data_IF_889216557593
#
_entry.id   IF_889216557593
#
_cell.length_a   1.000
_cell.length_b   1.000
_cell.length_c   1.000
_cell.angle_alpha   90.00
_cell.angle_beta   90.00
_cell.angle_gamma   90.00
#
_symmetry.space_group_name_H-M   'P 1'
#
loop_
_entity.id
_entity.type
_entity.pdbx_description
1 polymer ?
#
# COMPACT_ATOMS: atom_id res chain seq x y z
N UNK A 1 17.96 9.15 2.64
CA UNK A 1 16.83 7.66 2.35
C UNK A 1 15.94 8.22 1.77
N UNK A 2 15.23 7.88 0.27
CA UNK A 2 14.20 7.81 -0.12
C UNK A 2 13.72 6.28 -0.59
N UNK A 3 12.62 6.32 0.14
CA UNK A 3 11.54 4.70 0.08
C UNK A 3 10.50 4.61 -0.58
N UNK A 4 10.08 4.06 -1.62
CA UNK A 4 8.99 4.12 -2.35
C UNK A 4 8.26 2.89 -2.01
N UNK A 5 7.22 3.52 -0.90
CA UNK A 5 6.44 2.20 -0.23
C UNK A 5 5.08 1.70 -1.06
N UNK A 6 5.01 2.04 -2.00
CA UNK A 6 4.12 1.39 -3.30
C UNK A 6 4.32 1.61 -4.72
N UNK A 7 4.85 0.03 -4.89
CA UNK A 7 5.48 -0.46 -6.45
C UNK A 7 4.98 -1.67 -6.45
N UNK A 8 4.27 -2.04 -7.73
CA UNK A 8 3.86 -3.43 -8.39
C UNK A 8 4.55 -4.26 -8.84
N UNK A 9 4.87 -5.33 -9.26
CA UNK A 9 5.43 -5.69 -10.05
C UNK A 9 5.33 -6.88 -11.07
N UNK A 10 5.32 -7.17 -11.95
CA UNK A 10 4.63 -8.44 -12.74
C UNK A 10 6.07 -8.51 -13.74
N UNK A 11 5.63 -9.81 -14.01
CA UNK A 11 7.19 -10.39 -14.84
C UNK A 11 6.94 -10.17 -16.61
N UNK A 12 6.09 -8.83 -16.90
CA UNK A 12 6.51 -8.26 -18.36
C UNK A 12 7.31 -7.33 -17.87
N UNK A 13 7.85 -6.74 -19.27
CA UNK A 13 9.12 -5.71 -19.39
C UNK A 13 8.36 -4.11 -18.87
N UNK A 14 7.15 -4.16 -19.06
CA UNK A 14 6.49 -2.93 -18.82
C UNK A 14 6.62 -2.29 -16.98
N UNK A 15 6.65 -3.64 -16.13
CA UNK A 15 6.53 -3.63 -14.73
C UNK A 15 7.46 -4.64 -13.92
N UNK A 16 8.55 -5.07 -14.23
CA UNK A 16 9.61 -6.19 -14.30
C UNK A 16 10.38 -5.11 -12.98
N UNK A 17 10.91 -6.03 -12.49
CA UNK A 17 11.89 -5.75 -10.97
C UNK A 17 13.01 -5.34 -11.65
N UNK A 18 13.45 -5.91 -12.71
CA UNK A 18 14.84 -4.58 -13.76
C UNK A 18 14.37 -3.38 -13.89
N UNK A 19 12.80 -3.27 -14.24
CA UNK A 19 12.45 -1.51 -14.94
C UNK A 19 12.27 -1.03 -13.42
N UNK A 20 11.50 -0.86 -12.77
CA UNK A 20 11.91 -0.47 -11.18
C UNK A 20 13.32 -0.19 -10.70
N UNK A 21 14.09 -0.82 -11.02
CA UNK A 21 15.37 -0.58 -10.50
C UNK A 21 16.34 0.16 -11.13
N UNK A 22 15.78 0.39 -12.69
CA UNK A 22 16.29 1.57 -13.46
C UNK A 22 15.63 3.04 -13.28
N UNK A 23 14.10 2.92 -13.02
CA UNK A 23 13.78 4.18 -12.60
C UNK A 23 13.94 4.87 -11.08
N UNK A 24 14.28 3.60 -10.41
CA UNK A 24 14.72 4.11 -9.11
C UNK A 24 16.41 4.41 -9.13
N UNK A 25 17.10 4.05 -9.75
CA UNK A 25 18.35 4.89 -9.88
C UNK A 25 18.45 6.08 -10.43
N UNK A 26 17.24 6.32 -11.65
CA UNK A 26 17.14 7.56 -12.08
C UNK A 26 16.77 8.59 -11.80
N UNK A 27 16.44 8.50 -10.24
CA UNK A 27 15.16 9.38 -9.32
C UNK A 27 16.03 9.46 -8.46
N UNK A 28 17.19 8.76 -8.05
CA UNK A 28 17.46 8.41 -6.39
C UNK A 28 16.79 8.08 -5.58
N UNK A 29 15.72 7.25 -5.93
CA UNK A 29 15.62 6.32 -4.50
C UNK A 29 16.06 5.02 -4.23
N UNK A 30 16.17 5.12 -3.14
CA UNK A 30 17.22 4.03 -2.45
C UNK A 30 16.53 2.65 -2.41
N UNK A 31 15.43 2.68 -1.90
CA UNK A 31 14.52 1.25 -1.62
C UNK A 31 12.99 1.22 -2.16
N UNK A 32 12.58 -0.10 -2.05
CA UNK A 32 10.95 0.20 -2.60
C UNK A 32 10.37 -1.02 -1.38
N UNK A 33 9.09 -0.96 -1.83
CA UNK A 33 8.00 -2.02 -0.93
C UNK A 33 7.41 -2.40 -2.13
N UNK A 34 7.62 -3.77 -2.85
CA UNK A 34 6.47 -4.66 -3.71
C UNK A 34 5.86 -5.28 -3.53
N UNK A 35 4.59 -4.85 -4.13
CA UNK A 35 3.28 -5.58 -4.10
C UNK A 35 3.54 -6.39 -5.46
N UNK A 36 2.39 -7.99 -5.27
CA UNK A 36 1.85 -8.19 -6.29
C UNK A 36 1.37 -7.75 -7.25
N UNK A 37 1.57 -7.48 -8.93
CA UNK A 37 1.00 -6.61 -9.64
C UNK A 37 0.58 -8.01 -11.35
N UNK A 38 -0.13 -7.16 -11.98
CA UNK A 38 -0.20 -8.25 -13.02
C UNK A 38 -2.27 -9.05 -12.86
N UNK A 39 -3.19 -8.40 -11.30
CA UNK A 39 -4.08 -9.57 -11.13
C UNK A 39 -5.27 -8.77 -11.94
N UNK A 40 -4.89 -6.88 -11.81
CA UNK A 40 -5.91 -5.94 -12.16
C UNK A 40 -4.80 -5.22 -14.03
N UNK A 41 -5.75 -5.35 -14.85
CA UNK A 41 -5.23 -4.67 -15.49
C UNK A 41 -5.81 -3.26 -15.88
N UNK A 42 -5.43 -1.95 -15.52
CA UNK A 42 -5.84 -0.83 -15.25
C UNK A 42 -6.31 -0.18 -16.23
N UNK A 43 -5.75 -0.27 -17.96
CA UNK A 43 -6.43 -0.25 -19.25
C UNK A 43 -7.86 -0.64 -19.11
N UNK A 44 -8.23 -1.42 -18.50
CA UNK A 44 -8.99 -2.75 -18.31
C UNK A 44 -10.23 -1.95 -16.99
N UNK A 45 -10.13 -0.70 -16.41
CA UNK A 45 -10.88 -0.20 -15.36
C UNK A 45 -12.06 -0.21 -15.89
N UNK A 46 -12.15 0.91 -16.20
CA UNK A 46 -13.92 1.11 -16.91
C UNK A 46 -14.84 0.02 -16.85
N UNK A 47 -14.13 -1.39 -17.81
CA UNK A 47 -14.80 -2.48 -18.17
C UNK A 47 -15.24 -2.88 -16.51
N UNK A 48 -14.07 -2.56 -15.52
CA UNK A 48 -14.92 -3.82 -14.43
C UNK A 48 -15.48 -2.76 -13.61
N UNK A 49 -15.62 -1.36 -13.68
CA UNK A 49 -15.99 -0.85 -13.10
C UNK A 49 -17.81 -0.97 -13.41
N UNK A 50 -17.86 -1.24 -14.93
CA UNK A 50 -19.10 -1.26 -15.58
C UNK A 50 -19.75 -2.42 -15.16
N UNK A 51 -19.18 -3.42 -14.15
CA UNK A 51 -19.40 -5.23 -14.23
C UNK A 51 -19.23 -5.86 -15.79
N UNK A 52 -18.66 -5.59 -17.00
CA UNK A 52 -18.46 -5.82 -17.99
C UNK A 52 -17.50 -7.15 -17.67
N UNK A 53 -16.40 -7.17 -17.12
CA UNK A 53 -15.18 -7.79 -16.50
C UNK A 53 -14.87 -7.66 -15.30
N UNK A 54 -14.49 -8.90 -14.72
CA UNK A 54 -13.95 -8.91 -13.37
C UNK A 54 -12.30 -9.04 -13.74
N UNK A 55 -11.59 -8.55 -13.01
CA UNK A 55 -10.15 -8.72 -12.30
C UNK A 55 -10.10 -10.50 -12.27
N UNK A 56 -8.47 -10.65 -12.89
CA UNK A 56 -8.15 -11.91 -12.48
C UNK A 56 -7.57 -12.28 -10.91
N UNK A 57 -8.36 -12.30 -10.06
CA UNK A 57 -7.56 -12.75 -8.89
C UNK A 57 -7.72 -14.08 -8.68
N UNK A 58 -7.72 -15.05 -9.75
CA UNK A 58 -7.50 -16.52 -9.24
C UNK A 58 -6.04 -17.05 -8.58
N UNK A 59 -5.13 -16.72 -9.10
CA UNK A 59 -3.46 -16.42 -9.13
C UNK A 59 -2.97 -14.85 -8.12
N UNK A 60 -2.59 -14.93 -7.62
CA UNK A 60 -1.51 -13.28 -6.87
C UNK A 60 -0.11 -13.81 -6.72
N UNK A 61 -0.17 -13.71 -7.99
CA UNK A 61 1.62 -13.81 -7.97
C UNK A 61 2.80 -13.09 -6.69
N UNK A 62 2.48 -13.31 -5.54
CA UNK A 62 3.30 -13.54 -4.28
C UNK A 62 4.91 -13.78 -4.62
N UNK A 63 4.62 -15.34 -5.49
CA UNK A 63 6.46 -15.43 -5.65
C UNK A 63 6.80 -14.64 -6.54
N UNK A 64 6.68 -13.77 -7.62
CA UNK A 64 7.31 -12.63 -8.29
C UNK A 64 7.83 -11.71 -7.17
N UNK A 65 7.35 -11.18 -6.04
CA UNK A 65 7.54 -10.91 -5.05
C UNK A 65 8.87 -11.13 -4.27
N UNK A 66 8.52 -12.29 -3.66
CA UNK A 66 9.53 -13.42 -2.90
C UNK A 66 10.20 -13.44 -3.35
N UNK A 67 10.88 -13.61 -4.50
CA UNK A 67 12.36 -13.88 -5.93
C UNK A 67 12.40 -12.42 -5.79
N UNK A 68 11.83 -11.64 -5.89
CA UNK A 68 12.67 -10.04 -6.22
C UNK A 68 13.20 -9.73 -4.67
N UNK A 69 12.74 -9.80 -3.68
CA UNK A 69 13.10 -9.17 -2.25
C UNK A 69 14.31 -10.47 -1.59
N UNK A 70 14.38 -11.68 -2.13
CA UNK A 70 15.53 -12.29 -2.27
C UNK A 70 16.64 -12.40 -3.00
N UNK A 71 16.40 -11.78 -4.07
CA UNK A 71 17.07 -11.43 -5.57
C UNK A 71 17.76 -10.13 -4.82
N UNK A 72 17.13 -9.16 -4.20
CA UNK A 72 17.85 -7.41 -4.13
C UNK A 72 17.40 -7.61 -2.64
N UNK A 73 17.76 -8.03 -1.58
CA UNK A 73 17.34 -7.60 -0.45
C UNK A 73 17.89 -6.43 0.21
N UNK A 74 18.92 -5.87 -0.49
CA UNK A 74 19.92 -4.94 0.07
C UNK A 74 18.59 -3.46 -0.51
N UNK A 75 17.87 -3.75 -1.37
CA UNK A 75 16.99 -2.90 -2.14
C UNK A 75 14.99 -2.93 -2.05
N UNK A 76 15.10 -3.84 -1.49
CA UNK A 76 13.41 -4.44 -1.69
C UNK A 76 13.02 -4.97 -0.66
N UNK A 77 11.93 -4.53 0.19
CA UNK A 77 10.97 -5.07 1.12
C UNK A 77 9.77 -5.74 0.43
N UNK A 78 9.08 -6.53 0.78
CA UNK A 78 7.84 -7.15 -0.06
C UNK A 78 6.57 -6.95 1.02
N UNK A 79 5.18 -6.83 1.03
CA UNK A 79 4.14 -6.89 1.13
C UNK A 79 3.21 -8.16 0.72
N UNK A 80 2.78 -9.16 1.14
CA UNK A 80 2.23 -10.31 1.10
C UNK A 80 0.79 -10.27 0.41
N UNK A 81 0.24 -10.34 -0.28
CA UNK A 81 -1.24 -9.99 -0.69
C UNK A 81 -2.25 -11.38 -0.44
N UNK A 82 -2.71 -11.20 0.46
CA UNK A 82 -4.62 -12.13 0.94
C UNK A 82 -5.39 -12.31 0.04
N UNK A 83 -6.27 -13.16 -0.30
CA UNK A 83 -7.40 -13.09 -0.89
C UNK A 83 -8.35 -13.65 0.84
N UNK A 84 -8.92 -12.66 1.54
CA UNK A 84 -9.87 -13.48 2.86
C UNK A 84 -10.74 -14.09 2.48
N UNK A 85 -11.12 -14.21 0.69
CA UNK A 85 -12.10 -14.87 0.22
C UNK A 85 -11.96 -16.90 0.16
N UNK A 86 -10.48 -16.46 0.05
CA UNK A 86 -10.30 -17.96 -1.10
C UNK A 86 -8.96 -18.81 0.41
N UNK A 87 -8.75 -18.12 1.21
CA UNK A 87 -8.27 -18.21 2.49
C UNK A 87 -8.78 -19.24 3.51
N UNK A 88 -8.13 -20.58 3.61
CA UNK A 88 -8.84 -21.17 4.43
C UNK A 88 -8.16 -21.38 5.81
N UNK A 89 -7.03 -21.04 6.39
CA UNK A 89 -5.83 -20.30 7.13
C UNK A 89 -5.62 -19.19 7.07
N UNK A 90 -6.18 -18.17 7.60
CA UNK A 90 -5.33 -16.60 8.02
C UNK A 90 -4.06 -16.72 9.14
N UNK A 91 -4.14 -17.27 9.60
CA UNK A 91 -3.04 -17.25 10.36
C UNK A 91 -1.59 -18.10 9.80
N UNK A 92 -2.06 -19.48 8.76
CA UNK A 92 -1.39 -19.93 8.34
C UNK A 92 -0.60 -19.33 7.23
N UNK A 93 -1.32 -18.40 6.45
CA UNK A 93 -1.08 -17.64 5.52
C UNK A 93 -0.40 -16.66 5.94
N UNK A 94 -0.32 -15.68 7.41
CA UNK A 94 0.24 -14.81 8.05
C UNK A 94 1.75 -15.27 8.01
N UNK A 95 1.83 -16.34 8.89
CA UNK A 95 2.89 -17.01 9.20
C UNK A 95 3.89 -17.36 8.07
N UNK A 96 3.17 -17.96 6.78
CA UNK A 96 4.02 -17.93 5.53
C UNK A 96 4.54 -16.28 5.45
N UNK A 97 3.96 -15.59 5.12
CA UNK A 97 4.75 -14.15 4.95
C UNK A 97 5.55 -13.97 5.51
N UNK A 98 5.36 -14.02 7.08
CA UNK A 98 6.68 -13.87 8.15
C UNK A 98 7.71 -14.38 7.68
N UNK A 99 7.63 -15.76 7.46
CA UNK A 99 8.71 -16.84 7.60
C UNK A 99 9.52 -16.35 5.76
N UNK A 100 9.08 -16.13 5.09
CA UNK A 100 9.55 -15.62 4.10
C UNK A 100 9.61 -14.48 4.02
N UNK A 101 9.99 -13.40 4.76
CA UNK A 101 10.65 -12.11 5.08
C UNK A 101 9.65 -10.75 3.98
N UNK A 102 8.19 -11.33 4.05
CA UNK A 102 7.59 -10.10 3.99
C UNK A 102 6.92 -9.63 5.17
N UNK A 103 7.18 -7.75 5.07
CA UNK A 103 6.77 -6.95 6.06
C UNK A 103 6.18 -6.45 6.54
N UNK A 104 4.90 -6.91 5.72
CA UNK A 104 3.49 -6.59 5.64
C UNK A 104 2.13 -7.19 4.88
N UNK A 105 1.56 -6.60 5.28
CA UNK A 105 0.05 -7.55 4.77
C UNK A 105 -0.62 -6.74 3.99
N UNK A 106 -0.73 -7.37 2.36
CA UNK A 106 -1.91 -6.05 1.09
C UNK A 106 -3.20 -6.73 0.85
N UNK A 107 -4.32 -6.24 0.86
CA UNK A 107 -5.72 -6.11 0.61
C UNK A 107 -5.98 -5.95 -0.62
N UNK A 108 -6.65 -6.26 -1.39
CA UNK A 108 -6.77 -5.84 -2.51
C UNK A 108 -8.28 -5.81 -2.98
N UNK A 109 -9.30 -5.25 -2.39
CA UNK A 109 -10.77 -5.40 -2.52
C UNK A 109 -11.50 -5.34 -3.77
N UNK A 110 -10.57 -4.29 -4.85
CA UNK A 110 -10.98 -4.48 -6.42
C UNK A 110 -11.07 -5.51 -7.17
N UNK A 111 -9.85 -6.36 -6.44
CA UNK A 111 -9.30 -7.68 -7.02
C UNK A 111 -10.42 -9.09 -6.66
N UNK A 112 -10.54 -8.69 -5.30
CA UNK A 112 -11.08 -9.91 -4.53
C UNK A 112 -12.34 -9.94 -3.81
N UNK A 113 -13.18 -8.35 -4.07
CA UNK A 113 -14.27 -8.19 -3.84
C UNK A 113 -15.28 -9.18 -2.52
N UNK A 114 -14.25 -8.92 -1.57
CA UNK A 114 -14.54 -8.49 -0.37
C UNK A 114 -14.83 -7.67 0.32
N UNK A 115 -15.86 -7.26 1.52
CA UNK A 115 -15.66 -6.40 3.17
C UNK A 115 -14.35 -6.06 4.09
N UNK A 116 -14.24 -5.37 4.13
CA UNK A 116 -13.02 -4.56 4.93
C UNK A 116 -13.50 -4.82 6.18
N UNK A 117 -15.01 -4.75 6.45
CA UNK A 117 -15.28 -5.61 7.98
C UNK A 117 -15.96 -6.52 8.16
N UNK A 118 -15.27 -7.81 6.93
CA UNK A 118 -15.89 -8.93 7.04
C UNK A 118 -15.19 -9.65 8.31
N UNK A 119 -16.04 -10.75 8.44
CA UNK A 119 -15.06 -11.93 10.10
C UNK A 119 -13.75 -12.41 9.79
N UNK A 120 -13.22 -12.27 8.66
CA UNK A 120 -11.73 -12.87 7.97
C UNK A 120 -10.96 -11.76 7.88
N UNK A 121 -11.37 -10.55 7.59
CA UNK A 121 -10.65 -8.92 7.33
C UNK A 121 -10.06 -8.98 9.32
N UNK A 122 -11.33 -9.21 9.96
CA UNK A 122 -11.19 -8.75 11.54
C UNK A 122 -10.31 -9.61 12.02
N UNK A 123 -10.10 -11.22 11.87
CA UNK A 123 -9.56 -11.57 12.19
C UNK A 123 -7.59 -11.75 12.04
N UNK A 124 -7.25 -11.37 10.55
CA UNK A 124 -6.41 -10.60 9.84
C UNK A 124 -5.97 -9.81 10.06
N UNK A 125 -6.85 -8.69 10.42
CA UNK A 125 -6.49 -7.49 11.22
C UNK A 125 -6.32 -7.97 13.23
N UNK A 126 -6.25 -8.78 14.01
CA UNK A 126 -6.00 -8.97 15.05
C UNK A 126 -4.36 -9.51 15.47
N UNK A 127 -4.39 -10.52 14.02
CA UNK A 127 -3.23 -11.53 14.03
C UNK A 127 -2.09 -10.56 13.86
N UNK A 128 -1.97 -9.84 12.77
CA UNK A 128 -1.01 -8.87 12.27
C UNK A 128 -1.02 -7.70 13.24
N UNK A 129 -1.75 -7.45 14.17
CA UNK A 129 -1.66 -6.34 15.32
C UNK A 129 -1.00 -7.42 16.34
N UNK A 130 -1.15 -8.42 16.53
CA UNK A 130 0.10 -9.55 17.48
C UNK A 130 1.29 -9.39 16.67
N UNK A 131 1.53 -9.80 15.82
CA UNK A 131 2.89 -10.08 15.31
C UNK A 131 3.56 -8.62 14.68
N UNK A 132 2.73 -7.24 15.04
CA UNK A 132 3.09 -5.83 14.30
C UNK A 132 3.17 -5.61 12.70
N UNK A 133 2.73 -6.52 12.29
CA UNK A 133 2.41 -6.07 10.26
C UNK A 133 1.69 -5.31 9.96
N UNK A 134 2.24 -4.21 9.46
CA UNK A 134 1.15 -3.26 8.94
C UNK A 134 0.09 -4.08 7.63
N UNK A 135 -0.51 -3.72 7.85
CA UNK A 135 -1.79 -3.89 6.51
C UNK A 135 -1.83 -2.69 5.80
N UNK A 136 -2.10 -3.02 4.23
CA UNK A 136 -1.57 -2.03 3.34
C UNK A 136 -2.94 -2.67 2.57
N UNK A 137 -3.99 -1.66 2.37
CA UNK A 137 -5.36 -1.91 1.70
C UNK A 137 -5.55 -0.51 0.46
N UNK A 138 -6.10 -0.64 -0.48
CA UNK A 138 -6.44 0.57 -0.98
C UNK A 138 -8.32 0.69 -1.19
N UNK A 139 -8.88 1.88 -1.49
CA UNK A 139 -10.67 1.82 -1.33
C UNK A 139 -11.37 1.58 -2.59
N UNK A 140 -12.11 1.51 -2.66
CA UNK A 140 -13.13 1.84 -3.98
C UNK A 140 -14.40 2.18 -3.59
N UNK A 141 -15.01 2.84 -4.50
CA UNK A 141 -16.35 3.30 -4.74
C UNK A 141 -17.52 2.17 -4.47
N UNK A 142 -17.41 1.63 -3.00
CA UNK A 142 -18.28 0.68 -2.63
C UNK A 142 -18.50 0.46 -1.19
N UNK A 143 -19.96 0.40 -0.93
CA UNK A 143 -20.16 0.33 0.62
C UNK A 143 -19.21 -0.88 1.24
N UNK A 144 -18.86 -2.06 0.68
CA UNK A 144 -17.63 -2.66 1.47
C UNK A 144 -16.59 -2.53 1.52
N UNK A 145 -15.85 -1.68 0.76
CA UNK A 145 -14.79 -1.15 0.76
C UNK A 145 -14.65 0.42 0.77
N UNK A 146 -14.96 1.19 1.13
CA UNK A 146 -14.75 2.47 1.35
C UNK A 146 -13.80 3.25 2.30
N UNK A 147 -13.67 4.37 2.12
CA UNK A 147 -12.84 5.21 3.47
C UNK A 147 -13.08 4.68 4.52
N UNK A 148 -14.40 4.85 5.07
CA UNK A 148 -15.07 4.44 6.32
C UNK A 148 -14.54 3.30 6.63
N UNK A 149 -14.89 2.31 5.90
CA UNK A 149 -14.55 0.93 6.61
C UNK A 149 -13.00 0.41 7.30
N UNK A 150 -12.11 1.44 6.32
CA UNK A 150 -10.89 1.42 6.53
C UNK A 150 -10.76 1.90 8.21
N UNK A 151 -11.36 3.28 8.36
CA UNK A 151 -11.68 4.10 9.83
C UNK A 151 -12.24 2.88 10.50
N UNK A 152 -13.16 2.39 10.71
CA UNK A 152 -13.94 1.57 11.31
C UNK A 152 -12.86 0.50 11.66
N UNK A 153 -11.93 -0.46 11.06
CA UNK A 153 -11.23 -1.28 10.99
C UNK A 153 -10.16 -0.60 12.33
N UNK A 154 -9.96 0.79 11.86
CA UNK A 154 -8.80 1.41 12.35
C UNK A 154 -8.93 1.93 14.02
N UNK A 155 -9.94 2.10 13.91
CA UNK A 155 -10.91 2.18 15.31
C UNK A 155 -10.85 1.36 16.45
N UNK A 156 -11.55 -0.29 15.79
CA UNK A 156 -11.66 -1.51 16.32
C UNK A 156 -10.07 -2.30 16.86
N UNK A 157 -9.12 -1.75 15.77
CA UNK A 157 -7.90 -2.79 15.56
C UNK A 157 -6.73 -2.29 15.88
N UNK A 158 -6.64 -1.19 17.26
CA UNK A 158 -5.74 -0.47 17.89
C UNK A 158 -4.34 -0.50 17.81
N UNK A 159 -4.11 -2.13 17.66
CA UNK A 159 -2.80 -2.53 17.70
C UNK A 159 -2.09 -2.90 16.46
N UNK A 160 -3.27 -2.37 15.39
CA UNK A 160 -2.55 -3.24 14.14
C UNK A 160 -2.99 -1.83 13.10
N UNK A 161 -1.53 -1.29 12.48
CA UNK A 161 -1.31 -0.34 11.32
C UNK A 161 -1.74 -0.49 10.33
N UNK A 162 -2.66 0.66 10.50
CA UNK A 162 -3.00 0.41 8.26
C UNK A 162 -3.09 1.59 7.56
N UNK A 163 -2.51 0.99 6.24
CA UNK A 163 -1.77 2.08 5.30
C UNK A 163 -3.20 2.22 4.13
N UNK A 164 -3.79 3.12 4.40
CA UNK A 164 -4.93 3.40 3.29
C UNK A 164 -4.19 4.27 1.82
N UNK A 165 -3.93 3.16 0.91
CA UNK A 165 -3.22 3.35 -0.39
C UNK A 165 -4.14 4.36 -0.78
N UNK A 166 -3.17 5.87 -2.07
CA UNK A 166 -3.57 6.45 -3.17
C UNK A 166 -4.44 8.07 -1.95
N UNK A 167 -3.97 7.86 -0.58
CA UNK A 167 -5.22 9.24 0.10
C UNK A 167 -6.22 8.54 -0.09
N UNK A 168 -6.72 7.66 -0.06
CA UNK A 168 -8.41 7.08 -0.51
C UNK A 168 -8.93 6.83 -1.77
N UNK A 169 -10.06 7.39 -1.78
CA UNK A 169 -10.72 7.27 -2.95
C UNK A 169 -10.83 8.69 -4.16
N UNK A 170 -9.54 8.45 -5.21
CA UNK A 170 -9.93 9.94 -6.02
C UNK A 170 -9.19 10.79 -5.91
N UNK A 171 -9.10 11.88 -6.90
CA UNK A 171 -8.02 12.54 -6.44
C UNK A 171 -7.91 13.30 -5.35
N UNK A 172 -9.11 13.49 -4.37
CA UNK A 172 -9.20 14.82 -3.42
C UNK A 172 -10.30 13.52 -2.08
N UNK A 173 -9.81 12.77 -1.14
CA UNK A 173 -10.55 12.34 -0.29
C UNK A 173 -10.62 12.68 0.78
N UNK A 174 -11.10 13.77 1.39
CA UNK A 174 -10.72 14.69 2.49
C UNK A 174 -11.50 13.94 3.59
N UNK A 175 -12.14 12.53 3.83
CA UNK A 175 -12.68 11.38 4.75
C UNK A 175 -11.33 10.82 4.80
N UNK A 176 -10.40 10.74 4.20
CA UNK A 176 -9.24 9.73 5.08
C UNK A 176 -8.42 10.55 5.52
N UNK A 177 -8.11 11.78 5.40
CA UNK A 177 -7.63 12.74 5.97
C UNK A 177 -7.97 13.09 7.63
N UNK A 178 -9.15 13.20 7.42
CA UNK A 178 -9.85 13.54 9.12
C UNK A 178 -10.07 12.13 9.58
N UNK A 179 -9.80 10.89 9.05
CA UNK A 179 -9.88 9.63 9.73
C UNK A 179 -8.62 9.27 10.22
N UNK A 180 -7.64 9.77 9.59
CA UNK A 180 -6.07 9.57 9.63
C UNK A 180 -5.54 10.69 10.96
N UNK A 181 -6.72 11.94 11.17
CA UNK A 181 -6.18 12.80 12.02
C UNK A 181 -6.38 11.44 13.45
N UNK A 182 -7.95 11.38 12.94
CA UNK A 182 -8.46 10.88 14.79
C UNK A 182 -8.03 9.15 14.91
N UNK A 183 -7.24 9.11 14.54
CA UNK A 183 -6.46 7.29 14.88
C UNK A 183 -4.92 7.04 14.46
N UNK A 184 -4.54 7.07 15.83
CA UNK A 184 -3.23 6.98 15.56
C UNK A 184 -2.15 5.92 14.96
N UNK A 185 -2.79 4.72 14.27
CA UNK A 185 -2.49 3.18 13.46
C UNK A 185 -2.77 3.98 12.11
N UNK A 186 -3.75 4.79 11.81
CA UNK A 186 -3.87 5.30 10.36
C UNK A 186 -2.80 5.76 9.63
N UNK A 187 -2.48 5.63 8.68
CA UNK A 187 -1.27 6.35 7.50
C UNK A 187 -1.96 6.43 5.95
N UNK A 188 -1.23 7.30 5.57
CA UNK A 188 -1.71 7.53 4.01
C UNK A 188 -0.57 8.06 3.27
N UNK A 189 -1.33 7.17 2.26
CA UNK A 189 -0.42 6.52 0.96
C UNK A 189 -0.01 7.64 -0.18
N UNK A 190 0.70 7.86 -0.59
CA UNK A 190 0.31 9.70 -1.07
C UNK A 190 0.44 9.36 -2.58
N UNK A 191 0.67 7.93 -3.37
CA UNK A 191 0.45 7.81 -4.66
C UNK A 191 -1.11 8.35 -5.48
N UNK A 192 -1.39 9.01 -6.38
CA UNK A 192 -2.47 8.82 -7.34
C UNK A 192 -3.31 10.51 -5.92
N UNK A 193 -2.45 10.85 -5.04
CA UNK A 193 -3.18 12.21 -4.58
C UNK A 193 -2.85 12.91 -5.66
N UNK A 194 -4.25 14.31 -5.53
CA UNK A 194 -3.88 15.45 -5.63
C UNK A 194 -2.98 16.25 -5.23
N UNK A 195 -2.36 17.08 -5.85
CA UNK A 195 -1.70 18.41 -4.75
C UNK A 195 -2.22 19.06 -3.57
N UNK A 196 -3.46 18.94 -4.06
CA UNK A 196 -5.09 19.87 -3.16
C UNK A 196 -4.41 19.11 -1.99
N UNK A 197 -4.75 17.44 -2.12
CA UNK A 197 -5.15 16.89 -0.63
C UNK A 197 -4.01 16.39 -0.11
N UNK A 198 -2.85 16.36 -0.75
CA UNK A 198 -1.38 16.49 -0.19
C UNK A 198 -1.23 17.55 0.76
N UNK A 199 -1.32 18.67 0.48
CA UNK A 199 -1.52 20.03 1.10
C UNK A 199 -2.36 19.98 2.18
N UNK A 200 -3.44 19.60 1.88
CA UNK A 200 -4.60 20.14 3.12
C UNK A 200 -4.26 18.10 4.04
N UNK A 201 -3.62 17.31 3.71
CA UNK A 201 -2.72 16.56 4.93
C UNK A 201 -1.62 16.86 5.46
N UNK A 202 -0.57 17.72 4.61
CA UNK A 202 0.18 18.19 5.51
C UNK A 202 -0.32 19.12 6.17
N UNK A 203 -1.06 19.92 5.93
CA UNK A 203 -1.67 21.29 7.19
C UNK A 203 -2.19 20.53 8.25
N UNK A 204 -3.29 19.53 8.06
CA UNK A 204 -4.22 18.93 8.60
C UNK A 204 -3.74 17.83 9.90
N UNK A 205 -2.38 16.84 9.60
CA UNK A 205 -1.89 15.98 9.91
C UNK A 205 -0.54 16.09 10.48
N UNK A 206 0.26 17.37 9.75
CA UNK A 206 1.98 17.29 9.60
C UNK A 206 2.38 16.28 8.51
N UNK A 207 3.67 15.72 8.64
CA UNK A 207 4.25 14.70 7.94
C UNK A 207 4.44 13.28 8.42
N UNK A 208 4.06 13.18 9.56
CA UNK A 208 4.21 12.15 10.12
C UNK A 208 3.17 11.30 9.97
N UNK A 209 2.05 11.31 9.06
CA UNK A 209 0.98 10.57 9.11
C UNK A 209 1.09 10.06 7.62
N UNK A 210 1.81 10.69 6.63
CA UNK A 210 1.83 10.56 5.03
C UNK A 210 3.14 9.47 4.52
N UNK A 211 3.12 8.52 4.09
CA UNK A 211 4.31 7.92 3.44
C UNK A 211 4.32 7.65 1.70
N UNK A 212 5.65 8.14 1.24
CA UNK A 212 5.53 8.72 -0.10
C UNK A 212 5.44 6.64 -0.63
N UNK A 213 4.52 6.84 -1.94
CA UNK A 213 5.08 6.25 -2.62
C UNK A 213 4.49 6.34 -4.40
N UNK A 214 4.63 5.33 -5.03
CA UNK A 214 4.24 5.57 -6.60
C UNK A 214 3.76 5.36 -7.53
N UNK A 215 3.04 4.09 -6.67
CA UNK A 215 2.29 3.39 -7.40
C UNK A 215 2.60 2.82 -9.15
N UNK A 216 4.12 2.35 -9.21
CA UNK A 216 4.50 1.82 -10.03
C UNK A 216 3.79 0.39 -10.81
N UNK A 217 4.19 0.16 -11.67
CA UNK A 217 4.29 0.92 -13.10
C UNK A 217 3.41 1.99 -13.95
N UNK A 218 1.93 2.25 -13.23
CA UNK A 218 0.91 2.86 -13.19
C UNK A 218 0.98 4.56 -13.92
N UNK A 219 2.40 4.46 -12.76
CA UNK A 219 3.27 6.01 -12.69
C UNK A 219 4.72 5.68 -12.43
N UNK A 220 4.66 6.69 -13.14
CA UNK A 220 6.62 6.69 -12.73
C UNK A 220 7.33 7.50 -11.61
N UNK A 221 7.57 6.62 -10.98
CA UNK A 221 8.22 7.08 -9.17
C UNK A 221 9.11 8.41 -9.43
N UNK A 222 9.42 9.14 -10.05
CA UNK A 222 10.35 10.11 -10.26
C UNK A 222 9.01 11.42 -10.21
N UNK A 223 8.00 10.91 -11.24
CA UNK A 223 7.05 11.69 -11.17
C UNK A 223 5.97 12.16 -10.16
N UNK A 224 5.87 11.12 -9.13
CA UNK A 224 5.26 10.88 -8.06
C UNK A 224 6.35 11.45 -6.83
N UNK A 225 7.40 11.40 -6.87
CA UNK A 225 8.22 11.64 -5.73
C UNK A 225 8.81 13.47 -6.45
N UNK A 226 8.34 13.91 -7.30
CA UNK A 226 8.64 15.63 -7.61
C UNK A 226 7.36 16.26 -7.14
N UNK A 227 5.89 15.33 -7.27
CA UNK A 227 4.69 15.62 -6.32
C UNK A 227 5.36 15.65 -4.46
N UNK A 228 5.78 14.98 -4.32
CA UNK A 228 6.16 15.31 -2.81
C UNK A 228 7.04 16.40 -2.66
N UNK A 229 8.07 16.81 -3.84
CA UNK A 229 8.80 17.87 -3.49
C UNK A 229 8.09 19.01 -3.50
N UNK A 230 7.18 19.27 -4.57
CA UNK A 230 6.16 20.65 -4.59
C UNK A 230 5.60 21.02 -3.39
N UNK A 231 5.93 19.94 -2.46
CA UNK A 231 5.00 20.62 -1.04
C UNK A 231 5.79 21.16 -0.29
N UNK A 232 6.84 21.91 -0.44
CA UNK A 232 7.63 22.79 -0.17
C UNK A 232 8.35 22.42 1.59
N UNK A 233 8.63 21.12 1.99
CA UNK A 233 8.49 20.44 3.06
C UNK A 233 9.97 20.99 3.79
N UNK A 234 10.48 20.98 4.82
CA UNK A 234 11.42 21.34 5.29
C UNK A 234 11.75 19.81 5.29
N UNK A 235 13.44 19.54 5.62
CA UNK A 235 14.35 17.99 5.18
C UNK A 235 13.53 17.21 6.52
N UNK A 236 13.03 17.95 7.58
CA UNK A 236 12.68 16.39 8.69
C UNK A 236 11.13 16.02 8.08
N UNK A 237 10.56 16.90 7.53
CA UNK A 237 9.33 16.68 6.84
C UNK A 237 9.41 15.71 6.08
N UNK A 238 10.13 15.84 5.22
CA UNK A 238 10.51 15.14 3.57
C UNK A 238 11.13 14.03 3.69
N UNK A 239 11.85 13.51 5.25
CA UNK A 239 12.32 12.80 5.48
C UNK A 239 11.64 11.72 6.23
N UNK A 240 10.32 12.07 6.56
CA UNK A 240 9.29 11.51 7.80
C UNK A 240 8.55 10.55 6.51
N UNK A 241 8.08 11.22 5.50
CA UNK A 241 7.25 11.04 4.47
C UNK A 241 8.12 10.56 3.40
N UNK A 242 9.16 10.28 2.97
CA UNK A 242 9.86 9.61 2.20
C UNK A 242 10.77 8.08 2.90
N UNK A 243 10.70 8.13 4.04
CA UNK A 243 11.39 7.16 4.97
C UNK A 243 11.27 6.99 6.23
N UNK A 244 11.21 7.93 7.27
CA UNK A 244 10.79 7.51 8.58
C UNK A 244 10.29 6.41 9.19
N UNK A 245 8.64 7.43 8.19
CA UNK A 245 7.07 6.81 8.67
C UNK A 245 7.04 5.28 7.90
N UNK A 246 7.85 4.82 7.08
CA UNK A 246 7.48 3.51 6.32
C UNK A 246 7.86 2.58 7.54
N UNK A 247 9.30 2.95 7.52
CA UNK A 247 10.67 2.05 8.39
C UNK A 247 9.70 1.86 9.90
N UNK A 248 9.41 2.95 10.04
CA UNK A 248 8.83 2.90 11.69
C UNK A 248 7.59 1.79 11.65
N UNK A 249 7.15 1.41 10.68
CA UNK A 249 5.69 0.32 10.39
C UNK A 249 6.31 -0.78 10.38
N UNK A 250 7.26 -0.78 9.50
CA UNK A 250 7.72 -2.35 8.91
C UNK A 250 9.04 -3.10 10.16
N UNK A 251 9.54 -2.08 11.04
CA UNK A 251 10.91 -2.17 12.01
C UNK A 251 10.45 -3.33 13.34
N UNK A 252 9.28 -3.95 13.42
CA UNK A 252 8.67 -4.74 14.26
C UNK A 252 9.23 -6.21 13.13
N UNK A 253 9.31 -6.25 12.02
CA UNK A 253 9.29 -7.31 11.53
C UNK A 253 10.88 -7.56 10.53
N UNK A 254 11.53 -6.58 10.58
CA UNK A 254 13.25 -6.60 9.98
C UNK A 254 13.95 -6.58 11.48
#
# INVERSE_FOLDING_TARGET
MIIDSHAHIVNENYGNVEKILYEYNKYGIDKGILFPGGMLDVRKMTLYIKGIEIPNGKYIPNDVVLDSIKKYSDKFYGFYCINPNATECIADEIKFAMDNGFVGIKLAPIVHQFSLTSNTVYELAEICGEYGLPIYTHVVYSPAASTNKVYILSKQFRKTNFILGHMGFGPADIEAVQYAKECDNLFLETSQGSQIILEEAIKVLGSTKLIFGSEFPMYSPGVSLESIKALELNNDEFNNICCKNILNLIRKVV
#
